data_IF_470441930339
#
_entry.id   IF_470441930339
#
_cell.length_a   1.000
_cell.length_b   1.000
_cell.length_c   1.000
_cell.angle_alpha   90.00
_cell.angle_beta   90.00
_cell.angle_gamma   90.00
#
_symmetry.space_group_name_H-M   'P 1'
#
loop_
_entity.id
_entity.type
_entity.pdbx_description
1 polymer ?
#
# COMPACT_ATOMS: atom_id res chain seq x y z
N UNK A 1 -22.96 3.99 12.10
CA UNK A 1 -21.29 3.70 11.73
C UNK A 1 -21.16 2.65 10.40
N UNK A 2 -20.76 2.57 9.56
CA UNK A 2 -20.50 1.84 8.08
C UNK A 2 -19.25 1.19 7.98
N UNK A 3 -19.34 0.03 8.03
CA UNK A 3 -17.60 -0.41 7.94
C UNK A 3 -17.63 -1.06 5.85
N UNK A 4 -16.63 -0.97 5.50
CA UNK A 4 -16.19 -1.66 4.56
C UNK A 4 -15.17 -2.36 3.80
N UNK A 5 -15.03 -3.58 3.77
CA UNK A 5 -13.50 -3.82 3.69
C UNK A 5 -13.96 -5.56 3.39
N UNK A 6 -12.51 -6.21 3.15
CA UNK A 6 -12.82 -8.07 3.16
C UNK A 6 -11.43 -8.16 3.72
N UNK A 7 -11.61 -8.92 5.12
CA UNK A 7 -10.47 -9.53 5.50
C UNK A 7 -9.75 -10.68 4.59
N UNK A 8 -10.04 -11.56 4.14
CA UNK A 8 -9.16 -11.85 3.17
C UNK A 8 -8.11 -11.05 2.51
N UNK A 9 -8.14 -9.44 2.51
CA UNK A 9 -6.88 -8.56 1.92
C UNK A 9 -6.13 -8.45 3.02
N UNK A 10 -5.08 -8.25 3.16
CA UNK A 10 -3.37 -7.41 4.08
C UNK A 10 -4.35 -6.92 5.34
N UNK A 11 -3.94 -7.71 6.44
CA UNK A 11 -3.91 -7.32 7.81
C UNK A 11 -3.02 -5.44 7.50
N UNK A 12 -3.51 -5.09 9.38
CA UNK A 12 -3.29 -3.89 9.76
C UNK A 12 -1.75 -4.12 9.94
N UNK A 13 -0.63 -3.24 9.41
CA UNK A 13 0.80 -3.13 9.25
C UNK A 13 1.02 -3.15 10.94
N UNK A 14 0.49 -2.52 11.41
CA UNK A 14 0.97 -2.03 12.91
C UNK A 14 -0.26 -2.40 13.80
N UNK A 15 -1.27 -3.26 13.81
CA UNK A 15 -2.30 -3.11 14.66
C UNK A 15 -2.41 -4.65 14.69
N UNK A 16 -3.61 -4.54 15.62
CA UNK A 16 -4.61 -6.16 15.64
C UNK A 16 -5.18 -6.59 14.63
N UNK A 17 -5.84 -7.80 14.10
CA UNK A 17 -6.71 -7.90 13.42
C UNK A 17 -7.57 -7.82 14.51
N UNK A 18 -9.06 -7.33 13.81
CA UNK A 18 -10.32 -7.39 14.67
C UNK A 18 -11.29 -8.91 14.87
N UNK A 19 -10.27 -9.43 14.24
CA UNK A 19 -10.92 -10.74 14.94
C UNK A 19 -10.22 -12.05 15.32
N UNK A 20 -8.93 -11.35 15.68
CA UNK A 20 -8.21 -11.85 16.77
C UNK A 20 -8.16 -11.78 17.99
N UNK A 21 -7.86 -13.21 18.69
CA UNK A 21 -8.53 -13.34 20.16
C UNK A 21 -7.70 -12.69 20.99
N UNK A 22 -6.19 -12.73 20.55
CA UNK A 22 -5.05 -12.06 21.71
C UNK A 22 -5.55 -10.68 21.91
N UNK A 23 -6.41 -9.99 21.45
CA UNK A 23 -6.83 -8.82 21.73
C UNK A 23 -7.17 -8.69 23.27
N UNK A 24 -8.10 -10.34 23.73
CA UNK A 24 -9.30 -10.61 24.55
C UNK A 24 -8.49 -10.74 25.84
N UNK A 25 -7.27 -11.24 25.51
CA UNK A 25 -6.01 -11.93 26.62
C UNK A 25 -5.12 -10.29 27.56
N UNK A 26 -5.38 -9.62 26.78
CA UNK A 26 -4.65 -8.10 27.50
C UNK A 26 -5.33 -7.91 28.51
N UNK A 27 -7.29 -7.75 28.43
CA UNK A 27 -7.73 -7.52 29.98
C UNK A 27 -7.04 -8.11 31.37
N UNK A 28 -7.31 -8.71 30.93
CA UNK A 28 -6.10 -9.44 32.21
C UNK A 28 -5.26 -8.48 32.89
N UNK A 29 -4.30 -7.74 32.24
CA UNK A 29 -3.14 -6.99 32.53
C UNK A 29 -3.45 -6.07 33.32
N UNK A 30 -2.92 -5.74 34.60
CA UNK A 30 -3.16 -5.07 35.81
C UNK A 30 -2.70 -3.78 35.13
N UNK A 31 -1.95 -3.19 34.22
CA UNK A 31 -1.78 -2.30 33.70
C UNK A 31 -1.50 -1.94 31.78
N UNK A 32 -2.85 -1.59 31.46
CA UNK A 32 -2.79 -1.84 30.25
C UNK A 32 -2.35 -0.15 29.24
N UNK A 33 -1.41 -0.27 28.29
CA UNK A 33 -1.48 0.96 28.06
C UNK A 33 -2.52 1.53 27.25
N UNK A 34 -2.45 2.76 26.86
CA UNK A 34 -3.78 3.53 26.24
C UNK A 34 -4.03 3.01 24.73
N UNK A 35 -2.75 2.61 24.17
CA UNK A 35 -2.87 1.75 22.72
C UNK A 35 -3.68 0.27 23.03
N UNK A 36 -3.43 -0.03 23.79
CA UNK A 36 -3.59 -1.67 24.58
C UNK A 36 -5.19 -1.33 24.70
N UNK A 37 -6.16 -0.45 25.63
CA UNK A 37 -7.53 -0.06 25.83
C UNK A 37 -7.96 0.40 24.65
N UNK A 38 -7.34 1.06 23.59
CA UNK A 38 -7.99 1.22 22.47
C UNK A 38 -8.28 0.22 21.88
N UNK A 39 -7.22 -0.48 21.53
CA UNK A 39 -7.42 -2.16 20.79
C UNK A 39 -8.84 -2.84 21.03
N UNK A 40 -8.82 -2.70 22.56
CA UNK A 40 -9.47 -3.97 23.58
C UNK A 40 -10.94 -2.91 23.05
N UNK A 41 -11.32 -1.31 23.35
CA UNK A 41 -12.71 -1.12 22.75
C UNK A 41 -12.91 -1.23 21.66
N UNK A 42 -12.08 -0.87 20.69
CA UNK A 42 -12.11 -1.15 18.95
C UNK A 42 -12.76 -2.33 18.32
N UNK A 43 -11.83 -3.60 19.89
CA UNK A 43 -12.89 -4.66 19.23
C UNK A 43 -14.11 -5.20 20.18
N UNK A 44 -14.39 -4.75 21.11
CA UNK A 44 -16.00 -4.48 21.56
C UNK A 44 -16.86 -3.58 20.51
N UNK A 45 -16.44 -2.29 19.79
CA UNK A 45 -17.19 -1.99 18.77
C UNK A 45 -17.79 -2.91 17.93
N UNK A 46 -16.40 -3.62 17.26
CA UNK A 46 -16.84 -4.42 16.43
C UNK A 46 -17.68 -5.38 16.60
N UNK A 47 -17.61 -5.91 17.90
CA UNK A 47 -18.20 -7.20 18.18
C UNK A 47 -20.11 -6.71 18.63
N UNK A 48 -20.17 -5.51 17.90
CA UNK A 48 -21.52 -4.71 18.29
C UNK A 48 -22.02 -4.45 17.29
N UNK A 49 -21.43 -5.03 16.32
CA UNK A 49 -22.15 -5.19 14.55
C UNK A 49 -22.92 -6.25 13.94
N UNK A 50 -24.36 -5.86 14.04
CA UNK A 50 -25.27 -7.29 14.16
C UNK A 50 -26.07 -7.29 12.79
N UNK A 51 -25.70 -6.01 11.64
CA UNK A 51 -25.85 -6.04 10.58
C UNK A 51 -24.82 -5.92 9.57
N UNK A 52 -24.47 -7.23 8.48
CA UNK A 52 -23.82 -7.58 8.08
C UNK A 52 -24.14 -7.56 5.97
N UNK A 53 -23.61 -7.49 5.28
CA UNK A 53 -24.13 -7.60 3.79
C UNK A 53 -22.88 -7.94 2.90
N UNK A 54 -23.00 -8.91 2.50
CA UNK A 54 -21.98 -9.33 1.40
C UNK A 54 -22.15 -9.33 0.43
N UNK A 55 -21.61 -8.18 -0.49
CA UNK A 55 -21.39 -8.68 -2.00
C UNK A 55 -20.35 -9.39 -2.61
N UNK A 56 -22.19 -9.91 -3.35
CA UNK A 56 -21.47 -11.59 -4.35
C UNK A 56 -20.52 -11.35 -5.44
N UNK A 57 -20.97 -10.18 -6.35
CA UNK A 57 -21.05 -9.98 -7.68
C UNK A 57 -20.03 -9.27 -8.00
N UNK A 58 -18.64 -9.73 -8.58
CA UNK A 58 -17.48 -9.15 -8.64
C UNK A 58 -17.30 -8.40 -10.02
N UNK A 59 -17.43 -7.20 -9.64
CA UNK A 59 -17.51 -6.21 -10.80
C UNK A 59 -16.24 -5.56 -11.31
N UNK A 60 -14.81 -5.72 -10.96
CA UNK A 60 -13.48 -5.62 -11.23
C UNK A 60 -13.24 -6.18 -12.63
N UNK A 61 -13.90 -7.99 -12.31
CA UNK A 61 -13.55 -8.58 -13.65
C UNK A 61 -14.66 -9.11 -14.42
N UNK A 62 -15.52 -8.27 -15.16
CA UNK A 62 -16.57 -8.80 -15.90
C UNK A 62 -16.23 -9.86 -17.00
N UNK A 63 -16.53 -11.03 -16.60
CA UNK A 63 -15.90 -12.08 -17.10
C UNK A 63 -16.15 -11.94 -18.54
N UNK A 64 -15.44 -12.32 -19.73
CA UNK A 64 -15.73 -12.03 -21.24
C UNK A 64 -15.44 -13.06 -21.85
N UNK A 65 -14.04 -13.82 -21.74
CA UNK A 65 -13.38 -14.48 -21.88
C UNK A 65 -13.27 -16.09 -21.22
N UNK A 66 -12.91 -17.64 -21.50
CA UNK A 66 -12.87 -18.54 -20.69
C UNK A 66 -11.79 -18.54 -19.89
N UNK A 67 -10.65 -17.39 -19.93
CA UNK A 67 -10.05 -17.26 -19.28
C UNK A 67 -9.73 -16.15 -17.81
N UNK A 68 -11.09 -15.31 -18.32
CA UNK A 68 -11.49 -14.61 -17.40
C UNK A 68 -12.02 -15.32 -16.39
N UNK A 69 -12.91 -16.27 -16.65
CA UNK A 69 -13.32 -16.84 -15.70
C UNK A 69 -12.35 -17.66 -14.96
N UNK A 70 -11.47 -18.93 -15.64
CA UNK A 70 -10.43 -19.13 -14.86
C UNK A 70 -9.72 -18.33 -13.84
N UNK A 71 -9.30 -17.27 -13.95
CA UNK A 71 -8.94 -16.26 -12.99
C UNK A 71 -9.87 -15.82 -11.89
N UNK A 72 -11.12 -15.78 -12.52
CA UNK A 72 -12.03 -15.30 -11.39
C UNK A 72 -12.33 -16.44 -10.52
N UNK A 73 -12.34 -17.53 -10.68
CA UNK A 73 -12.60 -18.68 -10.37
C UNK A 73 -10.79 -18.88 -8.98
N UNK A 74 -9.85 -18.78 -9.61
CA UNK A 74 -8.51 -18.65 -9.20
C UNK A 74 -8.60 -18.02 -8.09
N UNK A 75 -8.96 -16.54 -8.10
CA UNK A 75 -9.33 -15.10 -7.41
C UNK A 75 -10.21 -15.61 -6.24
N UNK A 76 -11.47 -16.40 -6.57
CA UNK A 76 -12.35 -16.90 -5.62
C UNK A 76 -11.83 -17.88 -4.34
N UNK A 77 -10.97 -18.79 -5.18
CA UNK A 77 -10.25 -20.34 -4.35
C UNK A 77 -9.32 -19.11 -3.48
N UNK A 78 -8.83 -18.70 -4.12
CA UNK A 78 -7.32 -17.80 -3.46
C UNK A 78 -7.70 -17.07 -1.91
N UNK A 79 -9.10 -16.68 -2.09
CA UNK A 79 -9.72 -15.71 -1.46
C UNK A 79 -9.64 -16.70 0.46
N UNK A 80 -9.89 -18.25 0.02
CA UNK A 80 -9.90 -18.95 0.90
C UNK A 80 -8.45 -19.34 1.20
N UNK A 81 -7.50 -19.59 0.30
CA UNK A 81 -6.14 -20.31 0.19
C UNK A 81 -6.84 -21.36 -0.45
N UNK A 82 -7.51 -21.59 -0.25
CA UNK A 82 -8.60 -23.21 -1.39
C UNK A 82 -8.03 -23.45 -2.86
N UNK A 83 -7.34 -22.44 -3.57
CA UNK A 83 -6.80 -23.11 -4.76
C UNK A 83 -6.95 -24.38 -5.18
N UNK A 84 -7.36 -24.83 -6.10
CA UNK A 84 -7.46 -26.14 -7.08
C UNK A 84 -6.31 -26.17 -7.85
N UNK A 85 -5.84 -27.99 -8.18
CA UNK A 85 -4.78 -27.76 -8.91
C UNK A 85 -5.09 -27.29 -10.07
N UNK A 86 -6.02 -27.18 -10.31
CA UNK A 86 -6.70 -26.70 -11.93
C UNK A 86 -6.49 -24.72 -11.97
N UNK A 87 -6.98 -24.27 -10.88
CA UNK A 87 -6.32 -23.03 -10.49
C UNK A 87 -4.70 -22.30 -10.72
N UNK A 88 -4.14 -23.74 -10.19
CA UNK A 88 -2.82 -23.16 -10.45
C UNK A 88 -2.03 -23.54 -11.53
N UNK A 89 -2.38 -24.35 -12.83
CA UNK A 89 -2.09 -24.80 -13.61
C UNK A 89 -2.28 -23.42 -14.23
N UNK A 90 -3.33 -22.79 -14.37
CA UNK A 90 -4.11 -21.64 -14.88
C UNK A 90 -3.09 -20.57 -14.38
N UNK A 91 -3.02 -20.34 -13.17
CA UNK A 91 -1.98 -18.90 -12.60
C UNK A 91 -0.55 -19.57 -13.17
N UNK A 92 0.01 -20.84 -13.59
CA UNK A 92 1.37 -21.01 -13.99
C UNK A 92 1.07 -20.61 -15.53
N UNK A 93 0.39 -20.09 -16.51
CA UNK A 93 -0.03 -19.62 -17.52
C UNK A 93 0.61 -18.35 -17.66
N UNK A 94 -0.21 -17.43 -16.40
CA UNK A 94 0.11 -16.06 -16.29
C UNK A 94 2.01 -16.11 -15.83
N UNK A 95 2.47 -16.91 -15.85
CA UNK A 95 3.97 -16.58 -15.45
C UNK A 95 4.79 -15.94 -16.46
N UNK A 96 5.28 -15.12 -16.70
CA UNK A 96 6.16 -15.03 -17.54
C UNK A 96 7.36 -15.46 -17.69
N UNK A 97 7.42 -15.49 -19.23
CA UNK A 97 8.60 -16.48 -20.05
C UNK A 97 7.94 -18.15 -19.64
N UNK A 98 7.01 -18.16 -19.00
CA UNK A 98 6.95 -19.76 -18.73
C UNK A 98 6.53 -20.58 -20.11
N UNK A 99 5.84 -19.76 -20.57
CA UNK A 99 5.33 -20.06 -22.02
C UNK A 99 5.44 -19.26 -23.17
N UNK A 100 5.47 -20.28 -24.64
CA UNK A 100 5.77 -19.04 -26.08
C UNK A 100 4.41 -18.41 -25.64
N UNK A 101 2.80 -18.73 -25.04
CA UNK A 101 2.07 -18.47 -24.78
C UNK A 101 1.68 -16.93 -23.49
N UNK A 102 2.81 -17.52 -22.86
CA UNK A 102 2.80 -16.50 -21.42
C UNK A 102 3.18 -14.87 -22.08
N UNK A 103 2.66 -14.04 -20.87
CA UNK A 103 3.19 -12.49 -20.75
C UNK A 103 4.34 -12.46 -20.79
N UNK A 104 4.82 -11.48 -21.72
CA UNK A 104 6.13 -10.48 -22.08
C UNK A 104 6.61 -9.13 -21.44
N UNK A 105 7.19 -9.20 -20.38
CA UNK A 105 7.46 -7.68 -19.53
C UNK A 105 7.72 -6.67 -20.72
N UNK A 106 8.58 -7.27 -21.38
CA UNK A 106 8.76 -6.37 -22.78
C UNK A 106 7.86 -5.94 -23.83
N UNK A 107 6.32 -6.63 -23.67
CA UNK A 107 4.89 -6.11 -24.21
C UNK A 107 4.96 -4.65 -23.67
N UNK A 108 4.27 -3.93 -25.12
CA UNK A 108 4.00 -2.53 -24.46
C UNK A 108 2.89 -2.35 -23.28
N UNK A 109 2.29 -3.42 -23.21
CA UNK A 109 1.09 -3.71 -22.05
C UNK A 109 1.53 -3.53 -20.66
N UNK A 110 3.25 -3.88 -20.63
CA UNK A 110 3.36 -4.36 -19.37
C UNK A 110 4.72 -3.33 -18.73
N UNK A 111 4.94 -2.76 -20.36
CA UNK A 111 6.68 -2.36 -20.14
C UNK A 111 6.90 -1.30 -18.81
N UNK A 112 5.66 -0.50 -18.91
CA UNK A 112 6.11 1.13 -17.84
C UNK A 112 4.86 0.30 -16.75
N UNK A 113 4.50 -0.37 -16.66
CA UNK A 113 3.36 -0.84 -15.78
C UNK A 113 4.61 -1.22 -14.18
N UNK A 114 3.82 -0.47 -12.91
CA UNK A 114 3.89 -0.66 -11.56
C UNK A 114 3.99 -1.94 -11.31
N UNK A 115 4.95 -3.14 -11.05
CA UNK A 115 4.97 -3.86 -10.57
C UNK A 115 4.45 -4.22 -9.00
N UNK A 116 3.65 -5.02 -8.61
CA UNK A 116 3.26 -5.07 -7.14
C UNK A 116 4.38 -6.14 -6.39
N UNK A 117 5.00 -5.69 -5.51
CA UNK A 117 5.95 -6.15 -4.76
C UNK A 117 5.68 -6.21 -2.93
N UNK A 118 5.63 -7.19 -2.38
CA UNK A 118 5.84 -7.22 -0.98
C UNK A 118 6.70 -6.34 -0.17
N UNK A 119 8.05 -5.84 -0.55
CA UNK A 119 8.37 -5.06 0.61
C UNK A 119 9.19 -3.79 -0.54
N UNK A 120 9.48 -3.01 0.41
CA UNK A 120 9.73 -1.68 0.16
C UNK A 120 11.51 -1.75 -0.55
N UNK A 121 12.39 -2.30 -0.07
CA UNK A 121 13.18 -2.74 -0.96
C UNK A 121 13.32 -3.11 -2.21
N UNK A 122 12.66 -4.01 -2.26
CA UNK A 122 12.34 -4.65 -3.32
C UNK A 122 11.76 -3.47 -4.68
N UNK A 123 10.37 -3.13 -4.15
CA UNK A 123 9.82 -1.87 -5.03
C UNK A 123 10.94 -0.70 -4.76
N UNK A 124 12.23 -0.32 -4.50
CA UNK A 124 12.88 0.61 -4.79
C UNK A 124 13.79 0.34 -5.28
N UNK A 125 14.52 -1.18 -5.44
CA UNK A 125 15.47 -1.99 -6.31
C UNK A 125 14.75 -2.08 -8.03
N UNK A 126 13.34 -2.23 -8.10
CA UNK A 126 12.47 -2.11 -9.53
C UNK A 126 12.31 -1.38 -10.14
N UNK A 127 12.27 0.00 -9.18
CA UNK A 127 12.24 1.34 -8.81
C UNK A 127 13.47 2.08 -9.61
N UNK A 128 14.57 1.28 -9.43
CA UNK A 128 16.08 2.02 -9.74
C UNK A 128 16.04 1.81 -11.29
N UNK A 129 16.10 0.16 -11.12
CA UNK A 129 15.98 -0.77 -12.72
C UNK A 129 15.16 0.05 -13.96
N UNK A 130 13.85 0.44 -13.59
CA UNK A 130 13.07 0.47 -14.31
C UNK A 130 13.98 2.24 -14.52
N UNK A 131 13.92 3.20 -13.73
CA UNK A 131 14.65 4.33 -14.04
C UNK A 131 15.40 4.55 -14.92
N UNK A 132 16.67 3.72 -14.85
CA UNK A 132 17.76 3.23 -15.82
C UNK A 132 17.27 3.19 -17.52
N UNK A 133 16.22 1.78 -17.12
CA UNK A 133 15.24 1.41 -18.40
C UNK A 133 15.03 2.73 -19.22
N UNK A 134 13.85 2.87 -18.30
CA UNK A 134 13.03 4.11 -18.84
C UNK A 134 13.96 4.86 -19.89
N UNK A 135 14.67 5.60 -19.52
CA UNK A 135 15.57 6.50 -19.79
C UNK A 135 16.39 6.02 -21.16
N UNK A 136 16.40 5.12 -20.91
CA UNK A 136 17.39 4.08 -22.30
C UNK A 136 16.51 3.74 -23.25
N UNK A 137 15.37 3.37 -22.65
CA UNK A 137 13.98 2.78 -24.47
C UNK A 137 13.73 4.18 -24.81
N UNK A 138 13.44 5.64 -24.11
CA UNK A 138 13.10 7.00 -24.60
C UNK A 138 14.24 7.63 -24.82
N UNK A 139 15.28 7.42 -25.15
CA UNK A 139 16.61 7.97 -25.65
C UNK A 139 16.80 9.44 -25.03
N UNK A 140 16.53 9.50 -23.53
CA UNK A 140 16.47 10.52 -22.50
C UNK A 140 17.14 10.71 -21.64
N UNK A 141 18.16 11.98 -20.93
CA UNK A 141 18.98 11.93 -19.86
C UNK A 141 18.27 11.91 -18.63
N UNK A 142 18.82 11.20 -17.24
CA UNK A 142 18.51 11.04 -16.38
C UNK A 142 18.92 12.53 -15.52
N UNK A 143 17.97 13.38 -15.01
CA UNK A 143 18.38 14.36 -13.77
C UNK A 143 18.36 13.93 -12.33
N UNK A 144 19.33 14.58 -11.74
CA UNK A 144 19.20 13.93 -10.63
C UNK A 144 18.92 15.35 -9.90
N UNK A 145 18.10 15.43 -9.00
CA UNK A 145 17.65 16.06 -8.19
C UNK A 145 17.99 15.79 -6.38
N UNK A 146 18.91 16.77 -5.46
CA UNK A 146 19.31 16.14 -4.04
C UNK A 146 18.31 16.64 -3.37
N UNK A 147 18.03 16.43 -2.35
CA UNK A 147 17.70 16.94 -1.29
C UNK A 147 17.70 18.21 -0.48
N UNK A 148 17.41 19.23 0.36
CA UNK A 148 18.27 20.15 1.01
C UNK A 148 17.75 19.37 2.26
N UNK A 149 18.60 19.27 3.14
CA UNK A 149 18.98 18.36 4.77
C UNK A 149 19.19 19.20 5.06
N UNK A 150 18.93 19.24 6.62
CA UNK A 150 19.65 19.80 7.67
C UNK A 150 19.65 18.64 9.27
N UNK A 151 20.33 18.78 9.55
CA UNK A 151 20.50 18.19 11.25
C UNK A 151 19.30 18.05 11.85
N UNK A 152 18.09 17.67 12.10
CA UNK A 152 16.49 17.93 12.99
C UNK A 152 17.25 18.04 14.38
N UNK A 153 17.31 19.66 14.89
CA UNK A 153 16.95 19.81 16.57
C UNK A 153 17.34 18.05 17.56
N UNK A 154 18.12 18.70 18.25
CA UNK A 154 17.82 17.13 19.14
C UNK A 154 16.33 17.25 20.00
N UNK A 155 15.51 16.93 19.77
CA UNK A 155 14.24 16.75 20.21
C UNK A 155 15.09 16.05 21.53
N UNK A 156 14.29 16.82 23.04
CA UNK A 156 14.43 16.41 24.69
C UNK A 156 13.41 15.51 24.22
N UNK A 157 13.58 13.24 24.36
CA UNK A 157 12.81 12.67 24.12
C UNK A 157 11.77 12.61 25.40
N UNK A 158 11.04 12.38 24.48
CA UNK A 158 9.18 12.73 24.98
C UNK A 158 9.28 11.59 26.38
N UNK A 159 10.04 11.65 27.20
CA UNK A 159 9.59 10.27 28.22
C UNK A 159 9.03 11.44 29.41
N UNK A 160 8.24 11.78 30.16
CA UNK A 160 7.79 11.78 31.46
C UNK A 160 9.24 11.14 32.39
N UNK A 161 10.42 11.66 32.85
CA UNK A 161 10.84 11.60 33.19
C UNK A 161 12.34 12.13 33.63
N UNK A 162 12.40 13.22 35.25
CA UNK A 162 12.86 13.81 35.51
C UNK A 162 13.23 15.04 35.38
N UNK A 163 12.64 16.19 36.03
CA UNK A 163 13.16 17.37 35.56
C UNK A 163 14.64 17.21 35.87
N UNK A 164 15.32 18.33 35.38
CA UNK A 164 16.45 19.04 35.45
C UNK A 164 16.44 20.13 35.22
N UNK A 165 16.83 21.37 35.67
CA UNK A 165 17.03 22.82 35.37
C UNK A 165 17.16 22.87 34.15
N UNK A 166 16.63 24.22 33.34
CA UNK A 166 17.25 24.32 31.56
C UNK A 166 18.33 24.96 32.08
N UNK A 167 19.69 24.39 31.76
CA UNK A 167 20.75 25.02 30.72
C UNK A 167 20.57 26.16 30.01
N UNK A 168 21.50 27.54 30.04
CA UNK A 168 20.87 28.88 29.39
C UNK A 168 21.34 28.09 27.92
N UNK A 169 20.44 28.07 27.04
CA UNK A 169 20.70 27.61 25.45
C UNK A 169 21.36 29.20 25.00
N UNK A 170 22.58 28.42 24.53
CA UNK A 170 23.77 29.13 23.20
C UNK A 170 22.48 28.88 22.18
N UNK A 171 23.03 29.95 21.56
CA UNK A 171 22.17 29.64 20.12
C UNK A 171 23.00 28.27 19.17
N UNK A 172 21.57 27.36 19.23
CA UNK A 172 22.36 26.21 18.51
C UNK A 172 22.29 26.76 16.93
N UNK A 173 23.82 26.64 16.35
CA UNK A 173 24.10 26.82 15.25
C UNK A 173 23.24 25.38 14.52
N UNK A 174 22.69 25.43 13.77
CA UNK A 174 21.73 24.50 12.88
C UNK A 174 23.34 24.05 12.12
N UNK A 175 23.91 22.67 12.81
CA UNK A 175 25.25 21.92 12.32
C UNK A 175 25.09 21.64 10.93
N UNK A 176 25.38 22.05 9.83
CA UNK A 176 25.45 21.15 7.91
C UNK A 176 26.01 19.90 8.10
N UNK A 177 25.01 18.92 7.68
CA UNK A 177 25.40 17.40 7.83
C UNK A 177 26.65 17.32 6.91
N UNK A 178 27.65 16.50 7.89
CA UNK A 178 28.88 16.09 7.10
C UNK A 178 28.87 16.03 5.86
N UNK A 179 29.37 15.82 4.29
CA UNK A 179 29.79 15.83 3.04
C UNK A 179 29.57 14.30 3.16
N UNK A 180 30.42 13.43 3.87
CA UNK A 180 30.29 11.97 3.35
C UNK A 180 28.99 11.82 3.92
N UNK A 181 28.30 11.53 5.19
CA UNK A 181 27.24 12.02 5.66
C UNK A 181 25.89 11.79 4.53
N UNK A 182 25.96 13.32 4.33
CA UNK A 182 25.03 13.92 3.06
C UNK A 182 24.99 13.00 1.98
N UNK A 183 26.14 12.43 1.42
CA UNK A 183 26.57 11.48 0.06
C UNK A 183 25.96 9.98 0.34
N UNK A 184 25.68 9.54 1.76
CA UNK A 184 25.40 8.52 2.43
C UNK A 184 23.99 8.20 2.35
N UNK A 185 23.30 9.60 2.83
CA UNK A 185 21.93 9.66 2.80
C UNK A 185 20.85 10.47 1.37
N UNK A 186 21.90 11.22 0.30
CA UNK A 186 21.32 10.67 -0.81
C UNK A 186 21.18 9.35 -1.73
N UNK A 187 22.24 8.87 -1.38
CA UNK A 187 22.46 7.30 -1.97
C UNK A 187 21.74 6.28 -1.65
N UNK A 188 20.85 6.29 0.02
CA UNK A 188 20.18 5.57 0.48
C UNK A 188 18.79 5.56 -0.01
N UNK A 189 18.32 3.81 -0.40
CA UNK A 189 17.12 3.74 -0.70
C UNK A 189 15.96 4.71 0.07
N UNK A 190 14.90 4.73 -0.27
CA UNK A 190 13.78 5.67 0.61
C UNK A 190 13.36 4.71 1.29
N UNK A 191 13.10 3.33 1.39
CA UNK A 191 12.61 2.59 1.97
C UNK A 191 13.80 3.05 3.75
N UNK A 192 15.02 3.11 3.59
CA UNK A 192 16.45 3.76 4.43
C UNK A 192 15.94 4.67 5.26
N UNK A 193 14.86 5.57 4.29
CA UNK A 193 14.62 7.05 4.46
C UNK A 193 13.45 7.70 5.01
N UNK A 194 12.41 6.71 5.70
CA UNK A 194 11.23 7.02 5.73
C UNK A 194 10.04 7.39 4.54
N UNK A 195 10.54 6.77 3.22
CA UNK A 195 10.27 6.95 2.10
C UNK A 195 10.21 7.91 1.65
N UNK A 196 10.86 9.44 2.09
CA UNK A 196 11.23 10.14 1.34
C UNK A 196 12.57 10.67 0.42
N UNK A 197 12.34 10.67 -0.83
CA UNK A 197 14.17 10.32 -1.54
C UNK A 197 14.83 11.63 -1.09
N UNK A 198 16.17 10.65 -1.18
CA UNK A 198 17.32 11.88 -0.64
C UNK A 198 17.87 12.51 -2.15
N UNK A 199 17.81 11.61 -3.16
CA UNK A 199 17.91 11.97 -4.52
C UNK A 199 17.19 11.47 -5.70
N UNK A 200 16.39 12.19 -6.09
CA UNK A 200 15.40 11.99 -7.33
C UNK A 200 16.16 12.03 -8.48
N UNK A 201 15.80 10.63 -8.93
CA UNK A 201 16.78 10.43 -10.44
C UNK A 201 15.43 10.69 -11.53
N UNK A 202 15.14 11.62 -12.04
CA UNK A 202 13.85 11.68 -13.92
C UNK A 202 13.92 11.83 -14.30
N UNK A 203 13.59 11.92 -15.49
CA UNK A 203 13.31 12.69 -17.54
C UNK A 203 11.51 12.50 -17.06
N UNK A 204 11.26 13.62 -18.19
CA UNK A 204 9.94 13.94 -18.47
C UNK A 204 9.15 12.58 -19.28
N UNK A 205 8.27 12.29 -18.72
CA UNK A 205 7.27 10.96 -19.53
C UNK A 205 7.25 10.12 -18.28
N UNK A 206 8.39 9.80 -16.99
CA UNK A 206 8.46 9.02 -16.18
C UNK A 206 7.46 8.68 -15.17
N UNK A 207 7.17 7.48 -14.80
CA UNK A 207 5.87 7.28 -13.80
C UNK A 207 6.41 7.67 -12.28
N UNK A 208 5.57 8.22 -11.63
CA UNK A 208 6.02 9.04 -10.41
C UNK A 208 4.71 8.37 -9.59
N UNK A 209 4.20 8.42 -8.10
CA UNK A 209 3.92 8.47 -7.21
C UNK A 209 3.90 9.41 -6.37
N UNK A 210 2.69 10.12 -6.17
CA UNK A 210 2.25 11.29 -4.62
C UNK A 210 2.63 10.68 -3.46
N UNK A 211 3.49 11.05 -2.83
CA UNK A 211 3.88 10.22 -1.26
C UNK A 211 3.27 11.29 -0.07
N UNK A 212 2.45 12.32 -0.51
CA UNK A 212 1.58 13.14 0.47
C UNK A 212 0.50 13.70 -0.13
N UNK A 213 -0.18 13.83 1.05
CA UNK A 213 -1.45 14.70 0.64
C UNK A 213 -1.38 16.35 0.61
N UNK A 214 -1.23 16.82 -0.56
CA UNK A 214 -0.92 17.97 -0.81
C UNK A 214 -2.64 19.04 -0.52
N UNK A 215 -3.26 18.82 -1.98
CA UNK A 215 -4.38 18.98 -2.43
C UNK A 215 -5.78 18.16 -2.57
N UNK A 216 -6.42 17.66 -2.00
CA UNK A 216 -7.35 16.58 -1.57
C UNK A 216 -8.31 16.73 -3.51
N UNK A 217 -8.75 18.01 -2.88
CA UNK A 217 -9.88 18.65 -3.92
C UNK A 217 -8.97 19.00 -5.68
N UNK A 218 -7.43 18.89 -5.86
CA UNK A 218 -7.07 18.94 -6.89
C UNK A 218 -6.63 17.27 -7.10
N UNK A 219 -7.16 16.39 -6.55
CA UNK A 219 -6.44 15.08 -6.64
C UNK A 219 -5.24 14.80 -6.17
N UNK A 220 -4.69 15.76 -5.51
CA UNK A 220 -3.01 15.63 -5.50
C UNK A 220 -2.93 14.75 -4.36
N UNK A 221 -3.19 13.24 -3.32
CA UNK A 221 -3.06 13.00 -2.99
C UNK A 221 -2.09 11.60 -2.71
N UNK A 222 -1.83 11.33 -1.37
CA UNK A 222 -0.79 10.15 -1.58
C UNK A 222 -1.32 8.74 -2.06
N UNK A 223 -0.56 8.49 -2.65
CA UNK A 223 -0.94 7.19 -3.66
C UNK A 223 -1.34 7.58 -4.81
N UNK A 224 -1.51 8.62 -5.36
CA UNK A 224 -2.12 9.46 -6.30
C UNK A 224 -0.81 8.82 -8.00
N UNK A 225 -0.93 8.09 -8.91
CA UNK A 225 0.02 7.88 -10.01
C UNK A 225 0.05 9.46 -10.85
N UNK A 226 1.07 9.32 -11.14
CA UNK A 226 1.05 10.66 -12.03
C UNK A 226 2.37 9.96 -12.83
N UNK A 227 2.48 11.28 -14.04
CA UNK A 227 3.80 10.74 -15.19
C UNK A 227 4.55 12.72 -15.10
N UNK A 228 5.53 12.37 -14.88
CA UNK A 228 6.30 13.72 -14.83
C UNK A 228 6.60 14.28 -15.79
N UNK A 229 6.03 15.46 -15.66
CA UNK A 229 5.74 16.35 -17.32
C UNK A 229 6.79 17.71 -17.07
N UNK A 230 6.87 17.87 -16.46
CA UNK A 230 8.27 19.36 -16.43
C UNK A 230 8.59 19.70 -14.92
N UNK A 231 9.89 20.59 -15.02
CA UNK A 231 10.18 20.97 -13.71
C UNK A 231 10.55 22.51 -13.47
N UNK A 232 11.03 22.66 -12.03
CA UNK A 232 11.34 23.92 -12.02
C UNK A 232 12.76 23.60 -11.29
N UNK A 233 13.97 23.85 -11.31
CA UNK A 233 15.02 23.53 -10.67
C UNK A 233 15.94 24.89 -10.12
N UNK A 234 16.63 25.22 -9.01
CA UNK A 234 17.42 25.78 -8.72
C UNK A 234 18.99 24.82 -7.95
N UNK A 235 19.96 25.56 -7.50
CA UNK A 235 21.58 25.21 -6.92
C UNK A 235 21.16 25.45 -5.70
N UNK A 236 21.68 24.48 -4.86
CA UNK A 236 21.35 24.77 -3.78
C UNK A 236 23.06 24.77 -2.48
N UNK A 237 22.71 25.20 -1.67
CA UNK A 237 23.87 25.76 -0.80
C UNK A 237 25.21 24.84 -1.06
N UNK A 238 25.32 23.60 -1.16
CA UNK A 238 26.49 22.77 -1.68
C UNK A 238 26.62 22.52 -2.59
N UNK A 239 26.06 23.53 -3.75
CA UNK A 239 26.27 23.52 -5.47
C UNK A 239 25.05 21.96 -6.35
N UNK A 240 24.78 21.25 -5.40
CA UNK A 240 23.10 20.53 -5.76
C UNK A 240 22.72 21.06 -6.58
N UNK A 241 22.16 20.31 -7.43
CA UNK A 241 20.74 20.51 -8.51
C UNK A 241 19.83 20.17 -7.38
N UNK A 242 18.90 21.09 -7.39
CA UNK A 242 17.34 21.02 -6.57
C UNK A 242 16.08 21.12 -6.99
N UNK A 243 15.35 20.44 -6.88
CA UNK A 243 13.91 20.17 -7.16
C UNK A 243 12.71 21.11 -6.56
N UNK A 244 12.47 22.17 -7.40
CA UNK A 244 11.89 23.06 -6.47
C UNK A 244 10.59 23.03 -6.69
N UNK A 245 9.77 22.65 -7.70
CA UNK A 245 8.41 22.36 -8.22
C UNK A 245 8.44 21.81 -9.21
N UNK A 246 7.90 20.49 -9.20
CA UNK A 246 7.79 19.53 -10.46
C UNK A 246 6.38 19.53 -10.82
N UNK A 247 6.09 19.07 -12.35
CA UNK A 247 5.00 19.42 -12.79
C UNK A 247 5.02 17.81 -13.28
N UNK A 248 3.41 16.97 -12.87
CA UNK A 248 3.30 15.85 -13.17
C UNK A 248 1.46 16.09 -13.87
N UNK A 249 1.13 15.22 -14.79
CA UNK A 249 0.52 14.58 -15.06
C UNK A 249 -0.24 13.68 -14.76
N UNK A 250 -1.35 14.06 -13.59
CA UNK A 250 -1.98 12.46 -12.79
C UNK A 250 -2.59 11.73 -14.04
N UNK A 251 -2.61 10.31 -13.28
CA UNK A 251 -2.63 9.02 -14.64
C UNK A 251 -4.44 9.03 -13.94
N UNK A 252 -5.55 9.14 -14.50
CA UNK A 252 -6.82 8.58 -14.11
C UNK A 252 -7.40 9.52 -13.12
N UNK A 253 -7.14 10.49 -12.37
CA UNK A 253 -7.55 10.88 -11.24
C UNK A 253 -9.50 10.82 -11.47
N UNK A 254 -9.96 10.76 -10.46
CA UNK A 254 -11.19 10.56 -10.42
C UNK A 254 -11.82 11.48 -10.94
N UNK A 255 -11.32 13.14 -11.28
CA UNK A 255 -12.19 14.30 -12.03
C UNK A 255 -11.41 15.11 -12.51
N UNK A 256 -11.59 15.05 -13.84
CA UNK A 256 -10.39 16.19 -14.64
C UNK A 256 -10.18 17.54 -13.80
N UNK A 257 -8.71 17.52 -13.84
CA UNK A 257 -8.15 18.83 -12.95
C UNK A 257 -8.38 20.01 -13.95
N UNK A 258 -8.19 21.42 -13.94
CA UNK A 258 -7.46 22.64 -14.62
C UNK A 258 -6.84 23.33 -13.97
N UNK A 259 -6.24 23.50 -14.40
CA UNK A 259 -5.57 24.73 -13.35
C UNK A 259 -5.05 25.84 -14.64
N UNK A 260 -5.45 27.36 -14.81
CA UNK A 260 -5.11 28.00 -15.93
C UNK A 260 -3.78 27.95 -15.73
N UNK A 261 -3.29 28.16 -17.56
CA UNK A 261 -1.87 28.13 -18.31
C UNK A 261 -1.31 26.54 -17.72
N UNK A 262 -1.82 25.57 -17.70
CA UNK A 262 -1.34 24.06 -17.24
C UNK A 262 -2.58 23.36 -18.34
N UNK A 263 -1.76 21.99 -18.72
CA UNK A 263 -2.66 21.14 -19.63
C UNK A 263 -3.59 20.35 -18.67
N UNK A 264 -5.02 19.94 -19.17
CA UNK A 264 -5.33 19.13 -18.36
C UNK A 264 -4.47 17.78 -17.41
N UNK A 265 -5.17 17.97 -16.24
CA UNK A 265 -4.37 17.13 -15.12
C UNK A 265 -3.37 17.32 -14.63
N UNK A 266 -2.91 18.29 -15.26
CA UNK A 266 -1.02 18.65 -14.81
C UNK A 266 -1.20 19.68 -13.69
N UNK A 267 -0.53 19.06 -12.58
CA UNK A 267 -0.49 19.60 -11.08
C UNK A 267 0.59 20.22 -10.83
N UNK A 268 1.03 21.23 -9.98
CA UNK A 268 2.12 21.82 -9.71
C UNK A 268 2.52 20.81 -8.69
N UNK A 269 3.98 20.45 -8.00
CA UNK A 269 4.46 19.70 -6.80
C UNK A 269 5.66 20.43 -6.30
N UNK A 270 5.21 21.21 -5.51
CA UNK A 270 6.06 21.75 -4.38
C UNK A 270 7.09 21.44 -3.47
N UNK A 271 8.36 21.53 -3.03
CA UNK A 271 8.65 21.07 -2.04
C UNK A 271 8.43 21.23 -0.94
N UNK A 272 8.33 20.04 0.12
CA UNK A 272 7.85 20.17 1.05
C UNK A 272 8.92 19.68 2.25
N UNK A 273 8.99 20.17 3.39
CA UNK A 273 9.80 19.89 4.64
C UNK A 273 8.88 18.73 5.41
N UNK A 274 10.16 17.57 5.52
CA UNK A 274 9.48 16.08 6.50
C UNK A 274 10.72 15.98 7.32
N UNK A 275 10.58 15.61 8.47
CA UNK A 275 11.40 15.16 9.57
C UNK A 275 11.44 13.84 9.24
N UNK A 276 12.70 13.29 8.73
CA UNK A 276 12.51 11.57 8.21
C UNK A 276 14.45 11.29 9.04
N UNK A 277 13.76 10.02 9.56
CA UNK A 277 14.86 9.48 10.00
C UNK A 277 15.70 8.30 9.05
N UNK A 278 16.92 8.85 9.10
CA UNK A 278 17.71 7.95 7.74
C UNK A 278 18.39 7.04 8.63
N UNK A 279 18.37 5.64 8.25
CA UNK A 279 18.96 4.72 8.34
C UNK A 279 20.51 4.76 7.28
N UNK A 280 21.61 4.42 8.22
CA UNK A 280 22.72 4.86 7.24
C UNK A 280 23.61 3.26 7.15
N UNK A 281 24.47 3.05 6.10
CA UNK A 281 25.19 1.63 5.87
C UNK A 281 25.75 0.85 7.30
N UNK A 282 25.88 1.72 8.32
CA UNK A 282 26.79 1.08 9.53
C UNK A 282 25.69 0.95 10.74
N UNK A 283 24.62 0.65 9.87
CA UNK A 283 23.26 0.87 11.40
C UNK A 283 22.69 1.70 11.70
N UNK A 284 23.84 2.54 11.97
CA UNK A 284 23.30 4.04 12.42
C UNK A 284 22.49 5.47 11.97
N UNK A 285 21.63 5.58 12.94
CA UNK A 285 19.93 6.38 11.87
C UNK A 285 20.85 7.94 12.25
N UNK A 286 20.17 8.73 11.58
CA UNK A 286 20.57 10.37 11.66
C UNK A 286 18.84 10.94 11.66
N UNK A 287 18.83 11.74 12.19
CA UNK A 287 17.06 12.10 12.06
C UNK A 287 17.40 13.53 11.15
N UNK A 288 16.98 13.81 10.25
CA UNK A 288 16.80 15.09 9.37
C UNK A 288 16.05 16.12 9.29
N UNK A 289 15.70 16.96 9.07
CA UNK A 289 14.57 18.03 8.74
C UNK A 289 14.66 17.99 7.16
N UNK A 290 14.12 17.21 6.03
CA UNK A 290 14.23 17.05 4.32
C UNK A 290 13.66 17.84 3.84
N UNK A 291 13.77 18.90 2.89
CA UNK A 291 13.14 19.38 2.08
C UNK A 291 13.62 19.07 0.15
N UNK A 292 12.34 17.99 0.11
CA UNK A 292 11.94 17.20 -0.93
C UNK A 292 10.90 17.26 -1.88
N UNK A 293 10.79 17.10 -3.17
CA UNK A 293 9.14 17.15 -3.60
C UNK A 293 8.64 15.88 -3.19
N UNK A 294 7.51 15.65 -2.72
CA UNK A 294 6.66 14.35 -2.17
C UNK A 294 6.69 13.37 -3.17
N UNK A 295 7.45 12.81 -3.93
CA UNK A 295 7.25 11.76 -5.12
C UNK A 295 7.95 11.07 -4.55
N UNK A 296 8.02 9.34 -5.45
CA UNK A 296 8.74 8.25 -5.46
C UNK A 296 8.60 7.80 -7.38
N UNK A 297 9.33 7.13 -7.79
CA UNK A 297 9.30 6.14 -8.87
C UNK A 297 8.38 4.78 -8.87
N UNK A 298 7.43 5.06 -9.92
CA UNK A 298 6.33 4.27 -9.49
C UNK A 298 6.59 2.84 -10.63
N UNK A 299 7.74 2.33 -10.97
CA UNK A 299 8.27 1.51 -11.73
C UNK A 299 7.84 0.12 -11.12
N UNK A 300 7.70 0.51 -9.69
CA UNK A 300 7.21 -0.67 -8.79
C UNK A 300 6.63 -0.37 -7.63
N UNK A 301 5.40 -0.74 -7.13
CA UNK A 301 4.40 -0.68 -5.67
C UNK A 301 4.55 -1.88 -4.91
N UNK A 302 4.19 -1.40 -3.40
CA UNK A 302 3.89 -2.50 -2.44
C UNK A 302 2.35 -2.87 -2.46
N UNK A 303 2.23 -4.19 -2.38
CA UNK A 303 0.87 -4.84 -1.86
C UNK A 303 0.18 -3.96 -1.44
N UNK A 304 0.20 -3.47 -0.19
CA UNK A 304 -0.22 -1.93 0.46
C UNK A 304 -0.45 -0.98 -0.58
N UNK A 305 0.19 -0.70 -1.14
CA UNK A 305 -0.03 0.78 -1.76
C UNK A 305 -0.74 -0.09 -2.98
N UNK A 306 -1.20 -0.78 -3.59
CA UNK A 306 -1.74 -1.52 -4.86
C UNK A 306 -3.69 -1.44 -3.97
N UNK A 307 -3.66 -1.78 -2.77
CA UNK A 307 -4.43 -2.03 -2.21
C UNK A 307 -5.67 -1.57 -2.51
N UNK A 308 -7.12 -1.50 -3.32
CA UNK A 308 -8.04 -1.19 -3.91
C UNK A 308 -8.32 -0.50 -4.90
N UNK A 309 -7.18 -0.36 -5.62
CA UNK A 309 -6.74 0.07 -6.69
C UNK A 309 -7.02 -1.15 -7.88
N UNK A 310 -7.65 -0.97 -8.98
CA UNK A 310 -8.04 -1.84 -10.19
C UNK A 310 -7.08 -1.22 -11.08
N UNK A 311 -6.69 -2.42 -11.83
CA UNK A 311 -5.42 -2.30 -12.72
C UNK A 311 -5.95 -3.14 -14.10
N UNK A 312 -6.05 -2.58 -15.43
CA UNK A 312 -5.87 -3.02 -16.41
C UNK A 312 -4.84 -4.02 -16.80
N UNK A 313 -3.90 -3.46 -16.74
CA UNK A 313 -2.71 -4.25 -16.91
C UNK A 313 -2.07 -4.46 -15.28
N UNK A 314 -1.66 -5.74 -15.07
CA UNK A 314 -1.18 -6.26 -13.48
C UNK A 314 -0.14 -7.07 -13.70
N UNK A 315 1.17 -6.42 -13.29
CA UNK A 315 2.15 -6.93 -13.24
C UNK A 315 2.40 -7.40 -11.83
N UNK A 316 2.59 -8.63 -11.20
CA UNK A 316 3.02 -9.05 -9.64
C UNK A 316 4.60 -9.64 -9.83
N UNK A 317 5.38 -9.07 -8.70
CA UNK A 317 6.12 -10.16 -8.28
C UNK A 317 5.70 -10.74 -6.90
N UNK A 318 5.83 -12.57 -6.58
CA UNK A 318 5.26 -13.00 -5.57
C UNK A 318 6.03 -13.61 -4.41
N UNK A 319 7.45 -13.42 -5.18
CA UNK A 319 8.82 -13.84 -4.28
C UNK A 319 8.13 -14.11 -2.79
N UNK A 320 8.32 -13.00 -2.65
CA UNK A 320 8.37 -12.69 -0.57
C UNK A 320 7.12 -12.34 -0.47
N UNK A 321 6.14 -12.36 -0.32
CA UNK A 321 4.70 -12.71 -0.28
C UNK A 321 4.60 -13.70 0.38
N UNK A 322 3.82 -13.12 1.72
CA UNK A 322 4.27 -14.62 2.75
C UNK A 322 3.01 -15.08 2.72
N UNK A 323 2.08 -14.45 2.87
CA UNK A 323 0.70 -15.23 3.08
C UNK A 323 -0.06 -15.12 1.93
N UNK A 324 -1.21 -15.89 2.17
CA UNK A 324 -2.64 -15.70 0.75
C UNK A 324 -3.11 -14.52 0.83
N UNK A 325 -3.61 -13.96 2.16
CA UNK A 325 -3.64 -12.77 1.90
C UNK A 325 -3.01 -11.53 0.61
N UNK A 326 -1.37 -11.81 0.94
CA UNK A 326 -0.80 -10.75 -0.10
C UNK A 326 -1.03 -11.35 -1.53
N UNK A 327 -0.88 -12.66 -2.00
CA UNK A 327 -1.66 -13.34 -3.05
C UNK A 327 -2.27 -12.60 -3.70
N UNK A 328 -3.61 -12.68 -2.83
CA UNK A 328 -5.14 -12.30 -3.42
C UNK A 328 -4.63 -10.99 -3.58
N UNK A 329 -4.43 -10.37 -2.38
CA UNK A 329 -4.41 -8.65 -2.94
C UNK A 329 -4.12 -8.20 -3.98
N UNK A 330 -2.46 -8.79 -4.09
CA UNK A 330 -1.70 -8.13 -5.29
C UNK A 330 -2.48 -8.86 -6.65
N UNK A 331 -3.00 -10.28 -6.59
CA UNK A 331 -3.38 -10.48 -8.06
C UNK A 331 -4.99 -10.30 -7.94
N UNK A 332 -5.44 -9.49 -7.46
CA UNK A 332 -7.26 -9.34 -7.05
C UNK A 332 -7.36 -8.23 -7.64
N UNK A 333 -6.00 -6.95 -8.07
CA UNK A 333 -6.05 -5.65 -8.39
C UNK A 333 -6.48 -5.86 -10.34
N UNK A 334 -6.34 -7.47 -10.75
CA UNK A 334 -6.54 -7.50 -12.27
C UNK A 334 -7.88 -7.12 -12.59
N UNK A 335 -8.25 -6.82 -13.62
CA UNK A 335 -9.64 -6.74 -14.55
C UNK A 335 -9.62 -7.86 -15.37
N UNK A 336 -8.35 -8.44 -16.11
CA UNK A 336 -8.63 -9.86 -17.00
C UNK A 336 -7.13 -10.49 -16.57
N UNK A 337 -7.09 -11.45 -17.39
CA UNK A 337 -6.48 -12.75 -17.16
C UNK A 337 -5.55 -12.24 -18.07
N UNK A 338 -5.91 -12.09 -19.34
CA UNK A 338 -4.98 -10.88 -20.49
C UNK A 338 -3.79 -10.22 -19.93
N UNK A 339 -4.32 -9.30 -19.15
CA UNK A 339 -3.59 -8.12 -18.31
C UNK A 339 -2.91 -8.36 -17.06
N UNK A 340 -2.58 -9.58 -16.82
CA UNK A 340 -2.04 -10.44 -15.78
C UNK A 340 -0.63 -10.90 -16.08
N UNK A 341 0.37 -10.30 -15.68
CA UNK A 341 1.31 -11.28 -15.37
C UNK A 341 2.06 -11.01 -13.80
N UNK A 342 2.91 -12.39 -13.82
CA UNK A 342 3.52 -12.95 -12.55
C UNK A 342 4.53 -13.25 -12.89
N UNK A 343 5.66 -11.69 -12.48
CA UNK A 343 7.20 -11.97 -12.70
C UNK A 343 8.12 -13.05 -12.79
N UNK A 344 8.13 -13.63 -11.60
CA UNK A 344 8.69 -14.75 -11.49
C UNK A 344 8.00 -16.34 -11.13
N UNK A 345 7.68 -16.66 -10.13
CA UNK A 345 7.02 -17.59 -9.66
C UNK A 345 6.17 -17.40 -8.51
N UNK A 346 5.17 -18.41 -8.15
CA UNK A 346 4.83 -18.33 -6.58
C UNK A 346 4.41 -19.96 -6.38
N UNK A 347 4.38 -19.92 -4.61
CA UNK A 347 4.60 -20.68 -3.88
C UNK A 347 2.95 -21.02 -4.02
N UNK A 348 3.06 -22.82 -4.32
CA UNK A 348 1.36 -23.01 -4.15
C UNK A 348 0.98 -23.49 -2.57
N UNK A 349 1.79 -23.68 -2.05
CA UNK A 349 1.58 -23.86 -0.31
C UNK A 349 0.53 -22.88 0.26
N UNK A 350 1.02 -21.29 -0.20
CA UNK A 350 0.87 -19.78 0.05
C UNK A 350 -0.77 -20.23 0.13
N UNK A 351 -1.60 -20.71 -1.18
CA UNK A 351 -2.88 -20.14 -1.90
C UNK A 351 -3.37 -21.74 -1.56
N UNK A 352 -3.10 -22.79 -1.22
CA UNK A 352 -3.39 -23.86 -1.07
C UNK A 352 -3.56 -24.82 0.61
N UNK A 353 -3.19 -23.39 1.61
CA UNK A 353 -3.15 -24.33 3.14
C UNK A 353 -4.30 -23.90 3.70
N UNK A 354 -5.18 -23.67 3.00
CA UNK A 354 -6.64 -23.30 3.82
C UNK A 354 -6.26 -21.93 4.63
N UNK A 355 -7.31 -21.54 5.63
CA UNK A 355 -7.12 -20.44 6.53
C UNK A 355 -7.30 -20.98 7.76
N UNK A 356 -6.14 -19.68 8.12
CA UNK A 356 -5.86 -19.81 9.90
C UNK A 356 -7.34 -19.88 10.65
N UNK A 357 -7.30 -20.41 11.50
CA UNK A 357 -8.84 -20.77 12.42
C UNK A 357 -9.06 -19.58 13.00
N UNK A 358 -8.80 -18.47 13.36
CA UNK A 358 -9.34 -17.45 13.62
C UNK A 358 -10.45 -16.65 12.32
N UNK A 359 -9.47 -16.35 11.18
CA UNK A 359 -10.21 -15.94 9.60
C UNK A 359 -11.13 -16.65 9.58
N UNK A 360 -11.02 -17.71 9.51
CA UNK A 360 -12.12 -19.13 9.26
C UNK A 360 -13.27 -18.72 9.28
N UNK A 361 -13.14 -18.65 11.37
CA UNK A 361 -14.43 -18.49 11.82
C UNK A 361 -14.91 -16.95 12.04
N UNK A 362 -14.29 -15.89 11.53
CA UNK A 362 -14.70 -14.93 11.36
C UNK A 362 -15.65 -14.82 10.05
N UNK A 363 -14.94 -15.83 8.90
CA UNK A 363 -15.86 -15.52 7.85
C UNK A 363 -17.21 -16.45 8.11
N UNK A 364 -16.98 -17.53 8.88
CA UNK A 364 -18.46 -18.15 8.79
C UNK A 364 -19.15 -16.80 9.96
N UNK A 365 -18.73 -16.57 10.69
CA UNK A 365 -19.55 -15.59 11.64
C UNK A 365 -20.47 -14.39 10.46
N UNK A 366 -19.64 -13.76 9.70
CA UNK A 366 -19.95 -12.55 9.09
C UNK A 366 -21.38 -13.65 7.54
N UNK A 367 -20.91 -14.22 6.99
CA UNK A 367 -21.78 -15.00 6.43
C UNK A 367 -22.97 -15.87 7.10
N UNK A 368 -23.07 -16.05 8.56
CA UNK A 368 -24.06 -16.09 9.12
C UNK A 368 -25.12 -15.02 9.53
N UNK A 369 -24.55 -13.74 9.60
CA UNK A 369 -24.78 -12.68 9.92
C UNK A 369 -25.69 -11.79 9.16
N UNK A 370 -24.81 -11.90 7.95
CA UNK A 370 -25.29 -12.27 6.54
C UNK A 370 -26.73 -12.23 5.82
N UNK A 371 -26.58 -13.65 5.97
CA UNK A 371 -28.29 -14.65 5.94
C UNK A 371 -28.98 -13.86 7.24
N UNK A 372 -28.83 -13.69 8.35
CA UNK A 372 -29.87 -12.83 9.58
C UNK A 372 -30.24 -11.92 9.01
N UNK A 373 -29.35 -10.80 8.40
CA UNK A 373 -29.52 -9.46 7.60
C UNK A 373 -30.42 -9.44 6.27
N UNK A 374 -30.55 -10.60 5.80
CA UNK A 374 -31.34 -11.36 4.35
C UNK A 374 -32.74 -11.41 5.22
N UNK A 375 -32.68 -12.92 5.85
CA UNK A 375 -34.46 -12.78 6.00
C UNK A 375 -34.59 -12.00 7.28
N UNK A 376 -34.18 -11.19 7.71
CA UNK A 376 -34.78 -9.81 8.43
C UNK A 376 -34.97 -9.09 6.91
N UNK A 377 -34.54 -8.55 6.54
CA UNK A 377 -35.20 -7.48 5.12
C UNK A 377 -36.09 -7.85 4.46
N UNK A 378 -36.24 -9.77 4.35
CA UNK A 378 -37.25 -10.02 3.88
C UNK A 378 -38.86 -10.60 4.72
N UNK A 379 -38.71 -10.19 5.78
CA UNK A 379 -39.14 -10.09 6.91
C UNK A 379 -39.67 -11.51 6.73
N UNK A 380 -38.56 -12.85 7.30
CA UNK A 380 -38.59 -14.10 7.30
C UNK A 380 -37.85 -14.52 8.47
N UNK A 381 -37.01 -13.74 9.02
CA UNK A 381 -36.74 -14.16 10.41
C UNK A 381 -37.85 -13.68 11.96
N UNK A 382 -37.87 -14.80 12.56
CA UNK A 382 -38.94 -14.83 13.57
C UNK A 382 -38.23 -13.29 14.39
N UNK A 383 -39.15 -13.07 15.64
CA UNK A 383 -39.20 -11.96 16.54
C UNK A 383 -38.29 -12.15 17.50
N UNK A 384 -38.37 -13.84 17.85
CA UNK A 384 -37.57 -14.41 18.42
C UNK A 384 -36.26 -14.67 18.54
N UNK A 385 -35.68 -13.97 17.42
CA UNK A 385 -33.98 -14.47 17.16
C UNK A 385 -33.49 -12.93 17.04
N UNK A 386 -33.06 -12.53 18.51
CA UNK A 386 -32.45 -11.44 19.02
C UNK A 386 -31.23 -11.90 19.58
N UNK A 387 -30.42 -10.26 19.56
CA UNK A 387 -29.16 -10.24 20.40
C UNK A 387 -28.46 -8.84 20.23
N UNK A 388 -27.82 -8.09 21.34
CA UNK A 388 -27.28 -6.94 20.93
C UNK A 388 -25.66 -6.82 20.50
N UNK A 389 -25.19 -8.17 20.67
CA UNK A 389 -23.61 -8.47 19.97
C UNK A 389 -23.93 -9.48 18.61
N UNK A 390 -23.36 -9.22 17.65
CA UNK A 390 -23.23 -10.29 16.76
C UNK A 390 -23.03 -12.38 17.76
N UNK A 391 -22.56 -11.90 18.69
CA UNK A 391 -22.28 -13.45 19.29
C UNK A 391 -23.82 -13.91 19.82
N UNK A 392 -24.55 -13.48 20.64
CA UNK A 392 -25.81 -13.32 21.33
C UNK A 392 -27.01 -13.44 20.25
N UNK A 393 -26.67 -12.28 19.13
CA UNK A 393 -27.52 -12.86 17.84
C UNK A 393 -27.35 -14.30 16.85
N UNK A 394 -26.10 -14.49 16.55
CA UNK A 394 -25.72 -15.49 15.92
C UNK A 394 -26.36 -16.89 16.76
N UNK A 395 -25.87 -17.10 18.33
CA UNK A 395 -26.58 -17.88 19.13
C UNK A 395 -27.49 -18.31 18.79
N UNK A 396 -28.80 -17.03 19.22
CA UNK A 396 -30.40 -17.13 19.24
C UNK A 396 -30.45 -17.51 17.44
N UNK A 397 -30.13 -17.25 16.34
CA UNK A 397 -30.51 -17.70 14.81
C UNK A 397 -30.22 -19.17 15.25
N UNK A 398 -29.23 -19.62 15.53
CA UNK A 398 -28.86 -21.16 15.39
C UNK A 398 -29.53 -21.84 15.72
N UNK A 399 -29.87 -21.46 17.56
CA UNK A 399 -31.06 -22.24 18.21
C UNK A 399 -31.96 -22.07 17.93
N UNK A 400 -32.83 -21.59 17.08
CA UNK A 400 -33.95 -21.24 15.93
C UNK A 400 -34.15 -21.89 14.66
N UNK A 401 -32.88 -22.20 14.07
CA UNK A 401 -32.68 -23.16 12.95
C UNK A 401 -32.81 -24.83 13.56
#
# INVERSE_FOLDING_TARGET
MIFAGDFAQLPPVKGSRLYDSKVQTDIDRKRMTLHVQMNVLGKAMWHQVTTVVILSENMRMRSATEDDRAMARALANMRYAACTPEDLDFLRTRVVNGSPHAPKLSDARFRDVSIITAWNAEKDAFNELGCQRFARDTNQDLVSFYSSDVLAPVDSPSNKKKRRRPKKKGNQATYGIPEKIQASIWAALPCFTGHVAGRLDICKGMPVMIRSNIATELCMTKGQEAVVYDWVASQGDQKQRILDVLFVKLVNPPKTIKIDGLEDNVVPLSRQMERVECLLRNDSTVVIERHQVPVLLNFAMTDYAAQGKTRPSNVVNLTHSKTHQAYYTALSRSSSAEGTAIVSSFTPSKITSGLDVQLKREFRNLELLNEITRLRYESELPDTVIGDTRNSLIKSYLEWK
#
